data_IF_170464032295
#
_entry.id   IF_170464032295
#
_cell.length_a   1.000
_cell.length_b   1.000
_cell.length_c   1.000
_cell.angle_alpha   90.00
_cell.angle_beta   90.00
_cell.angle_gamma   90.00
#
_symmetry.space_group_name_H-M   'P 1'
#
loop_
_entity.id
_entity.type
_entity.pdbx_description
1 polymer ?
#
# COMPACT_ATOMS: atom_id res chain seq x y z
N UNK A 1 19.99 25.44 -9.94
CA UNK A 1 19.36 24.46 -9.30
C UNK A 1 19.28 23.25 -10.00
N UNK A 2 20.04 22.74 -9.61
CA UNK A 2 19.96 20.87 -10.36
C UNK A 2 20.27 20.68 -8.79
N UNK A 3 19.66 19.37 -8.31
CA UNK A 3 19.40 18.47 -7.03
C UNK A 3 20.28 17.49 -7.90
N UNK A 4 21.26 17.19 -7.87
CA UNK A 4 21.93 15.62 -8.09
C UNK A 4 22.12 15.21 -6.37
N UNK A 5 21.54 13.96 -5.86
CA UNK A 5 22.00 13.35 -4.95
C UNK A 5 21.78 11.95 -5.02
N UNK A 6 22.33 10.84 -5.31
CA UNK A 6 22.35 9.51 -5.44
C UNK A 6 21.55 9.60 -4.11
N UNK A 7 19.84 8.38 -4.27
CA UNK A 7 19.18 7.61 -3.58
C UNK A 7 19.94 6.17 -3.79
N UNK A 8 21.34 5.53 -3.36
CA UNK A 8 21.97 4.08 -3.50
C UNK A 8 20.60 3.92 -2.25
N UNK A 9 19.57 3.15 -3.11
CA UNK A 9 18.47 2.35 -2.28
C UNK A 9 18.95 1.92 -1.08
N UNK A 10 19.72 2.04 -0.11
CA UNK A 10 20.23 1.06 1.18
C UNK A 10 18.85 -0.11 1.16
N UNK A 11 19.51 -1.16 0.40
CA UNK A 11 18.73 -2.73 0.66
C UNK A 11 17.88 -3.10 1.93
N UNK A 12 18.99 -2.34 3.41
CA UNK A 12 18.97 -2.30 4.02
C UNK A 12 17.77 -1.67 5.49
N UNK A 13 17.72 -0.48 4.67
CA UNK A 13 16.62 0.58 5.05
C UNK A 13 14.83 -0.41 4.56
N UNK A 14 15.38 -1.04 3.75
CA UNK A 14 13.78 -2.08 3.46
C UNK A 14 13.65 -2.74 4.67
N UNK A 15 14.98 -3.66 5.20
CA UNK A 15 14.72 -4.68 5.96
C UNK A 15 14.78 -4.49 7.45
N UNK A 16 15.38 -2.96 7.66
CA UNK A 16 15.31 -2.49 9.25
C UNK A 16 13.59 -2.04 9.60
N UNK A 17 12.73 -2.16 8.13
CA UNK A 17 11.02 -1.11 8.76
C UNK A 17 10.14 -2.38 8.69
N UNK A 18 10.78 -3.64 8.28
CA UNK A 18 10.13 -5.00 8.52
C UNK A 18 10.42 -5.37 9.89
N UNK A 19 11.92 -5.68 10.37
CA UNK A 19 12.33 -6.34 11.28
C UNK A 19 12.10 -5.87 12.70
N UNK A 20 11.15 -5.19 13.13
CA UNK A 20 10.36 -4.13 14.12
C UNK A 20 9.10 -5.43 14.32
N UNK A 21 9.42 -6.76 14.26
CA UNK A 21 8.27 -7.58 14.76
C UNK A 21 7.77 -7.78 16.31
N UNK A 22 6.52 -7.26 16.54
CA UNK A 22 6.16 -7.73 17.48
C UNK A 22 4.62 -8.66 16.92
N UNK A 23 5.13 -9.94 17.30
CA UNK A 23 4.85 -11.17 15.98
C UNK A 23 3.55 -11.18 16.22
N UNK A 24 3.22 -11.76 17.43
CA UNK A 24 1.77 -12.11 17.25
C UNK A 24 0.67 -10.90 17.24
N UNK A 25 1.00 -9.95 18.13
CA UNK A 25 0.23 -8.53 18.01
C UNK A 25 -0.09 -8.21 16.76
N UNK A 26 1.25 -7.91 15.83
CA UNK A 26 0.98 -7.24 14.62
C UNK A 26 0.14 -8.19 13.19
N UNK A 27 0.29 -9.84 13.94
CA UNK A 27 0.10 -10.27 12.67
C UNK A 27 -1.82 -11.09 13.08
N UNK A 28 -2.14 -10.70 14.15
CA UNK A 28 -3.47 -10.43 14.61
C UNK A 28 -4.34 -9.54 14.29
N UNK A 29 -3.48 -8.33 14.51
CA UNK A 29 -3.55 -7.20 13.88
C UNK A 29 -4.39 -6.64 12.36
N UNK A 30 -2.91 -7.47 11.29
CA UNK A 30 -2.89 -7.05 9.80
C UNK A 30 -4.11 -8.32 9.51
N UNK A 31 -3.99 -9.50 10.02
CA UNK A 31 -5.50 -11.08 9.76
C UNK A 31 -6.68 -9.76 10.02
N UNK A 32 -7.09 -9.04 11.11
CA UNK A 32 -8.20 -8.88 11.44
C UNK A 32 -8.60 -7.24 10.09
N UNK A 33 -7.39 -6.09 9.89
CA UNK A 33 -7.35 -5.56 9.29
C UNK A 33 -7.94 -6.27 7.35
N UNK A 34 -7.30 -7.33 7.33
CA UNK A 34 -7.58 -7.99 5.94
C UNK A 34 -9.15 -8.72 5.90
N UNK A 35 -9.84 -8.77 6.98
CA UNK A 35 -10.93 -9.23 7.07
C UNK A 35 -11.50 -8.12 7.16
N UNK A 36 -11.62 -7.06 7.73
CA UNK A 36 -12.15 -6.12 7.42
C UNK A 36 -12.19 -5.51 6.05
N UNK A 37 -11.10 -5.21 5.42
CA UNK A 37 -11.47 -4.92 3.89
C UNK A 37 -11.76 -6.23 3.46
N UNK A 38 -11.80 -7.08 3.55
CA UNK A 38 -12.85 -8.39 2.89
C UNK A 38 -14.61 -8.19 3.45
N UNK A 39 -14.96 -7.70 4.37
CA UNK A 39 -16.33 -7.19 4.86
C UNK A 39 -16.96 -5.86 4.06
N UNK A 40 -16.07 -5.27 3.29
CA UNK A 40 -16.12 -3.81 2.39
C UNK A 40 -16.23 -2.79 3.95
N UNK A 41 -15.68 -3.00 5.39
CA UNK A 41 -15.71 -2.14 6.42
C UNK A 41 -15.11 -0.36 5.37
N UNK A 42 -15.62 0.41 5.46
CA UNK A 42 -14.82 1.54 5.13
C UNK A 42 -13.93 2.31 6.10
N UNK A 43 -13.54 2.07 7.19
CA UNK A 43 -12.94 2.76 8.02
C UNK A 43 -11.48 2.27 7.59
N UNK A 44 -11.54 0.52 7.67
CA UNK A 44 -10.52 -0.03 7.31
C UNK A 44 -9.97 0.28 5.87
N UNK A 45 -10.64 0.71 4.91
CA UNK A 45 -10.08 1.50 3.26
C UNK A 45 -9.09 2.33 3.85
N UNK A 46 -10.42 3.28 4.52
CA UNK A 46 -9.39 4.79 4.92
C UNK A 46 -7.81 4.33 5.45
N UNK A 47 -8.31 3.51 6.09
CA UNK A 47 -6.70 3.29 6.48
C UNK A 47 -5.57 2.49 6.00
N UNK A 48 -6.36 2.10 4.91
CA UNK A 48 -5.21 1.52 4.09
C UNK A 48 -5.03 2.36 3.03
N UNK A 49 -5.79 2.94 2.47
CA UNK A 49 -5.23 4.44 1.42
C UNK A 49 -4.46 5.40 2.10
N UNK A 50 -5.06 5.37 3.80
CA UNK A 50 -3.54 6.41 4.62
C UNK A 50 -2.37 6.14 4.68
N UNK A 51 -2.57 4.89 4.40
CA UNK A 51 -1.25 4.07 4.91
C UNK A 51 -0.26 3.54 3.65
N UNK A 52 -0.79 3.45 2.74
CA UNK A 52 -0.01 3.23 1.41
C UNK A 52 0.11 4.41 0.28
N UNK A 53 -0.95 5.39 0.41
CA UNK A 53 -1.08 6.13 -0.86
C UNK A 53 0.10 7.36 -1.60
N UNK A 54 1.02 7.85 0.03
CA UNK A 54 2.17 8.24 -0.47
C UNK A 54 2.91 7.22 -1.03
N UNK A 55 3.20 6.16 -0.62
CA UNK A 55 4.25 5.04 -0.99
C UNK A 55 4.21 4.78 -2.51
N UNK A 56 2.80 4.64 -2.70
CA UNK A 56 2.23 4.52 -4.50
C UNK A 56 1.98 5.10 -5.57
N UNK A 57 1.88 6.29 -4.88
CA UNK A 57 1.92 7.60 -5.41
C UNK A 57 3.44 7.96 -5.53
N UNK A 58 4.25 7.50 -4.61
CA UNK A 58 6.06 8.04 -5.18
C UNK A 58 6.67 7.20 -6.12
N UNK A 59 6.06 5.92 -6.08
CA UNK A 59 6.82 4.84 -7.35
C UNK A 59 6.03 5.06 -8.18
N UNK A 60 4.61 5.90 -8.57
CA UNK A 60 4.08 6.02 -9.63
C UNK A 60 4.15 6.89 -10.44
N UNK A 61 4.93 8.29 -9.74
CA UNK A 61 5.56 9.80 -9.72
C UNK A 61 7.36 8.52 -10.71
N UNK A 62 7.60 8.04 -10.30
CA UNK A 62 9.15 8.33 -10.72
C UNK A 62 9.23 6.57 -11.82
N UNK A 63 8.22 6.36 -12.13
CA UNK A 63 7.99 5.46 -13.12
C UNK A 63 7.05 6.04 -14.30
N UNK A 64 6.20 6.77 -14.33
CA UNK A 64 5.50 7.78 -15.13
C UNK A 64 6.46 8.77 -15.55
N UNK A 65 6.77 9.66 -14.51
CA UNK A 65 7.30 11.34 -14.50
C UNK A 65 6.61 11.90 -14.62
N UNK A 66 5.07 11.71 -14.42
CA UNK A 66 4.24 12.51 -14.56
C UNK A 66 3.19 12.92 -13.40
N UNK A 67 2.73 13.37 -12.76
CA UNK A 67 2.07 13.58 -11.26
C UNK A 67 0.77 13.34 -11.44
N UNK A 68 0.21 14.29 -12.46
CA UNK A 68 -1.22 14.55 -12.92
C UNK A 68 -1.68 12.64 -13.21
N UNK A 69 -1.01 11.92 -14.38
CA UNK A 69 -1.12 10.54 -14.60
C UNK A 69 -1.15 9.55 -13.53
N UNK A 70 0.15 9.95 -12.52
CA UNK A 70 0.48 9.31 -11.47
C UNK A 70 -0.79 9.50 -10.00
N UNK A 71 -1.60 10.08 -10.19
CA UNK A 71 -2.45 10.78 -9.32
C UNK A 71 -4.15 9.77 -10.15
N UNK A 72 -4.30 9.36 -10.66
CA UNK A 72 -4.68 9.02 -11.77
C UNK A 72 -4.75 7.79 -11.00
N UNK A 73 -3.56 6.92 -11.58
CA UNK A 73 -3.10 5.78 -11.34
C UNK A 73 -3.08 5.32 -10.33
N UNK A 74 -2.38 5.83 -8.74
CA UNK A 74 -2.82 5.52 -7.24
C UNK A 74 -4.68 5.14 -7.51
N UNK A 75 -5.46 6.04 -7.69
CA UNK A 75 -7.05 6.09 -7.26
C UNK A 75 -6.95 4.84 -8.21
N UNK A 76 -6.65 4.46 -9.46
CA UNK A 76 -7.21 3.04 -9.98
C UNK A 76 -6.30 1.71 -9.72
N UNK A 77 -5.49 1.92 -8.91
CA UNK A 77 -4.62 0.74 -8.24
C UNK A 77 -5.24 0.42 -6.69
N UNK A 78 -5.36 1.59 -6.21
CA UNK A 78 -6.26 1.37 -4.86
C UNK A 78 -7.77 0.77 -5.25
N UNK A 79 -8.49 1.24 -6.46
CA UNK A 79 -10.12 0.81 -6.72
C UNK A 79 -9.91 -1.14 -7.11
N UNK A 80 -8.75 -1.43 -7.87
CA UNK A 80 -8.42 -2.37 -8.44
C UNK A 80 -8.13 -3.62 -7.11
N UNK A 81 -7.07 -2.79 -6.52
CA UNK A 81 -7.26 -3.98 -5.08
C UNK A 81 -8.20 -3.99 -4.15
N UNK A 82 -9.32 -3.07 -4.29
CA UNK A 82 -10.34 -3.22 -3.46
C UNK A 82 -11.39 -4.43 -4.25
N UNK A 83 -11.82 -4.39 -5.29
CA UNK A 83 -12.37 -5.21 -6.00
C UNK A 83 -11.47 -6.38 -6.16
N UNK A 84 -10.57 -6.55 -6.24
CA UNK A 84 -9.65 -7.91 -5.88
C UNK A 84 -10.03 -8.26 -4.44
N UNK A 85 -9.95 -7.96 -3.73
CA UNK A 85 -10.17 -8.11 -2.03
C UNK A 85 -11.59 -8.42 -1.90
N UNK A 86 -12.45 -7.87 -2.35
CA UNK A 86 -13.46 -8.46 -2.70
C UNK A 86 -13.94 -9.66 -3.14
N UNK A 87 -13.02 -9.62 -4.04
CA UNK A 87 -13.55 -10.95 -5.25
C UNK A 87 -12.82 -12.07 -4.81
N UNK A 88 -11.43 -11.98 -3.99
CA UNK A 88 -10.93 -13.03 -3.28
C UNK A 88 -11.74 -13.95 -2.20
N UNK A 89 -12.88 -13.29 -1.39
CA UNK A 89 -13.91 -13.82 -0.59
C UNK A 89 -15.06 -14.61 -1.25
N UNK A 90 -15.31 -14.17 -2.35
CA UNK A 90 -16.35 -14.76 -3.32
C UNK A 90 -15.90 -16.08 -3.43
N UNK A 91 -14.52 -16.29 -3.94
CA UNK A 91 -14.02 -17.90 -4.71
C UNK A 91 -13.81 -18.75 -3.66
N UNK A 92 -13.77 -18.34 -2.24
CA UNK A 92 -13.65 -19.59 -1.58
C UNK A 92 -14.44 -20.25 -0.86
N UNK A 93 -15.84 -20.96 -1.66
CA UNK A 93 -17.19 -21.77 -1.31
C UNK A 93 -16.85 -23.22 -1.87
#
# INVERSE_FOLDING_TARGET
MIFGKSATLDPDAFEALAAVGGDGAREIGEAAFVDALRLGDADAFDAMVNRYSADIYALLVRLTGDSEESADLTQETFLRALRSIADFGANQH
#
